data_IF_817411801782
#
_entry.id   IF_817411801782
#
_cell.length_a   1.000
_cell.length_b   1.000
_cell.length_c   1.000
_cell.angle_alpha   90.00
_cell.angle_beta   90.00
_cell.angle_gamma   90.00
#
_symmetry.space_group_name_H-M   'P 1'
#
loop_
_entity.id
_entity.type
_entity.pdbx_description
1 polymer ?
#
# COMPACT_ATOMS: atom_id res chain seq x y z
N UNK A 1 -2.85 2.09 27.05
CA UNK A 1 -3.53 0.83 25.68
C UNK A 1 -4.65 1.03 26.44
N UNK A 2 -5.84 1.39 25.73
CA UNK A 2 -7.02 2.18 25.71
C UNK A 2 -7.79 0.71 24.96
N UNK A 3 -8.11 -0.29 25.88
CA UNK A 3 -9.04 -1.71 25.08
C UNK A 3 -10.51 -0.90 24.28
N UNK A 4 -10.57 -0.80 23.46
CA UNK A 4 -11.96 -0.22 23.31
C UNK A 4 -13.15 -1.97 22.71
N UNK A 5 -14.02 -1.97 23.87
CA UNK A 5 -14.70 -2.97 23.73
C UNK A 5 -16.42 -2.93 23.30
N UNK A 6 -16.32 -3.86 22.35
CA UNK A 6 -17.87 -3.56 21.79
C UNK A 6 -18.88 -4.93 22.45
N UNK A 7 -19.70 -4.33 23.35
CA UNK A 7 -20.68 -5.35 22.94
C UNK A 7 -21.78 -5.90 21.93
N UNK A 8 -21.63 -7.00 22.10
CA UNK A 8 -23.00 -7.84 21.46
C UNK A 8 -24.09 -8.48 22.11
N UNK A 9 -25.05 -7.97 21.79
CA UNK A 9 -26.15 -8.94 22.94
C UNK A 9 -26.94 -9.72 21.98
N UNK A 10 -26.75 -11.05 22.28
CA UNK A 10 -27.33 -12.13 20.94
C UNK A 10 -28.70 -12.43 21.87
N UNK A 11 -29.20 -13.82 21.08
CA UNK A 11 -30.11 -14.63 22.31
C UNK A 11 -29.75 -16.27 21.32
N UNK A 12 -29.63 -17.40 22.31
CA UNK A 12 -29.36 -18.22 21.55
C UNK A 12 -30.76 -19.09 22.18
N UNK A 13 -31.40 -19.77 21.62
CA UNK A 13 -32.61 -20.52 21.55
C UNK A 13 -32.56 -21.95 21.13
N UNK A 14 -32.46 -22.77 22.43
CA UNK A 14 -32.71 -24.22 22.02
C UNK A 14 -33.94 -25.04 22.82
N UNK A 15 -34.48 -25.64 21.81
CA UNK A 15 -35.41 -26.12 22.42
C UNK A 15 -36.96 -25.44 23.55
N UNK A 16 -36.91 -24.69 23.40
CA UNK A 16 -37.85 -24.10 23.85
C UNK A 16 -37.56 -22.91 25.08
N UNK A 17 -35.94 -22.64 25.41
CA UNK A 17 -35.49 -21.72 26.20
C UNK A 17 -34.78 -20.78 25.28
N UNK A 18 -34.82 -19.64 25.77
CA UNK A 18 -34.22 -18.61 25.13
C UNK A 18 -32.95 -17.68 26.53
N UNK A 19 -31.76 -17.57 25.66
CA UNK A 19 -30.75 -17.40 27.13
C UNK A 19 -30.03 -16.44 26.23
N UNK A 20 -30.12 -14.99 26.88
CA UNK A 20 -29.76 -13.77 26.88
C UNK A 20 -28.04 -14.22 26.73
N UNK A 21 -27.26 -14.10 25.10
CA UNK A 21 -25.60 -14.16 25.35
C UNK A 21 -25.05 -13.22 25.05
N UNK A 22 -24.42 -12.33 26.10
CA UNK A 22 -23.68 -11.20 25.82
C UNK A 22 -22.00 -11.88 24.87
N UNK A 23 -22.36 -11.11 23.56
CA UNK A 23 -20.79 -11.85 23.10
C UNK A 23 -19.52 -10.53 23.52
N UNK A 24 -18.44 -10.47 24.14
CA UNK A 24 -17.96 -9.63 23.80
C UNK A 24 -16.33 -9.44 23.37
N UNK A 25 -16.91 -8.38 22.04
CA UNK A 25 -15.36 -8.62 21.34
C UNK A 25 -14.78 -7.50 21.73
N UNK A 26 -13.53 -7.90 22.20
CA UNK A 26 -12.51 -7.11 22.42
C UNK A 26 -11.98 -7.01 21.12
N UNK A 27 -11.16 -5.87 20.70
CA UNK A 27 -10.56 -5.52 19.96
C UNK A 27 -8.94 -5.37 19.97
N UNK A 28 -8.54 -6.16 20.01
CA UNK A 28 -6.86 -6.70 19.95
C UNK A 28 -5.95 -5.59 18.94
N UNK A 29 -5.75 -4.37 19.89
CA UNK A 29 -5.05 -3.82 19.22
C UNK A 29 -3.62 -4.25 18.66
N UNK A 30 -3.32 -4.92 17.36
CA UNK A 30 -2.35 -5.70 17.08
C UNK A 30 -0.83 -4.98 17.40
N UNK A 31 0.35 -4.66 18.26
CA UNK A 31 1.22 -4.35 18.80
C UNK A 31 1.78 -3.49 17.05
N UNK A 32 2.20 -2.37 17.19
CA UNK A 32 2.59 -2.24 15.69
C UNK A 32 4.17 -2.83 15.88
N UNK A 33 4.63 -3.99 14.98
CA UNK A 33 5.95 -4.36 14.98
C UNK A 33 6.87 -3.67 14.03
N UNK A 34 7.55 -2.88 15.14
CA UNK A 34 8.61 -2.12 14.35
C UNK A 34 9.75 -2.72 14.03
N UNK A 35 10.30 -3.10 12.46
CA UNK A 35 11.05 -4.13 11.45
C UNK A 35 12.42 -2.84 11.76
N UNK A 36 13.16 -3.53 12.36
CA UNK A 36 14.28 -2.74 11.91
C UNK A 36 14.74 -2.56 10.19
N UNK A 37 14.62 -3.14 10.05
CA UNK A 37 14.54 -2.64 7.95
C UNK A 37 14.16 -1.84 7.87
N UNK A 38 12.69 -1.18 8.22
CA UNK A 38 11.95 0.21 7.94
C UNK A 38 12.31 1.62 8.04
N UNK A 39 12.62 2.01 6.97
CA UNK A 39 13.14 3.30 6.43
C UNK A 39 12.11 4.19 7.37
N UNK A 40 12.73 4.90 8.44
CA UNK A 40 12.08 5.73 9.59
C UNK A 40 12.49 7.35 8.96
N UNK A 41 11.49 8.54 8.83
CA UNK A 41 11.80 9.27 8.40
C UNK A 41 12.37 10.33 9.68
N UNK A 42 13.13 11.06 9.46
CA UNK A 42 13.36 11.98 7.98
C UNK A 42 14.78 11.16 7.41
N UNK A 43 13.91 10.88 5.96
CA UNK A 43 14.66 10.29 4.91
C UNK A 43 15.73 11.05 4.72
N UNK A 44 17.03 10.86 4.23
CA UNK A 44 18.39 11.59 3.91
C UNK A 44 18.64 11.70 2.23
N UNK A 45 17.10 11.41 1.68
CA UNK A 45 17.25 11.84 0.44
C UNK A 45 15.84 12.60 0.34
N UNK A 46 15.32 13.31 -1.12
CA UNK A 46 14.20 14.00 -1.20
C UNK A 46 13.27 12.51 -1.65
N UNK A 47 11.86 12.92 -0.85
CA UNK A 47 10.54 11.85 -1.78
C UNK A 47 9.35 12.88 -1.57
N UNK A 48 8.76 12.60 -2.64
CA UNK A 48 7.39 13.14 -2.79
C UNK A 48 6.26 12.00 -3.31
N UNK A 49 4.87 12.94 -2.65
CA UNK A 49 3.82 11.64 -3.36
C UNK A 49 3.82 12.18 -4.84
N UNK A 50 3.46 11.54 -6.06
CA UNK A 50 3.17 11.75 -6.96
C UNK A 50 1.95 11.47 -7.50
N UNK A 51 1.21 11.62 -8.53
CA UNK A 51 0.33 11.12 -9.38
C UNK A 51 0.32 11.21 -10.67
N UNK A 52 0.05 10.48 -11.34
CA UNK A 52 -0.13 10.31 -13.23
C UNK A 52 -0.77 9.52 -13.78
N UNK A 53 -1.33 9.81 -15.06
CA UNK A 53 -2.87 9.37 -16.04
C UNK A 53 -2.43 8.48 -16.90
N UNK A 54 -3.01 7.42 -16.64
CA UNK A 54 -3.25 6.64 -18.07
C UNK A 54 -4.20 6.99 -18.67
N UNK A 55 -3.93 7.76 -19.79
CA UNK A 55 -5.04 8.63 -20.96
C UNK A 55 -5.84 7.67 -21.12
N UNK A 56 -5.52 6.63 -22.18
CA UNK A 56 -5.87 5.49 -22.68
C UNK A 56 -6.93 4.76 -22.01
N UNK A 57 -6.51 4.64 -20.95
CA UNK A 57 -7.56 3.90 -19.84
C UNK A 57 -8.66 5.39 -19.16
N UNK A 58 -8.06 6.28 -18.95
CA UNK A 58 -8.91 7.55 -18.59
C UNK A 58 -8.98 7.12 -16.77
N UNK A 59 -7.31 6.54 -15.97
CA UNK A 59 -7.46 6.62 -14.84
C UNK A 59 -6.28 6.77 -14.64
N UNK A 60 -6.12 7.69 -13.33
CA UNK A 60 -5.27 8.38 -12.18
C UNK A 60 -4.42 7.41 -11.33
N UNK A 61 -3.23 7.76 -11.64
CA UNK A 61 -2.28 6.35 -10.36
C UNK A 61 -1.61 7.20 -9.70
N UNK A 62 -1.54 6.27 -8.60
CA UNK A 62 -1.24 7.45 -7.39
C UNK A 62 0.19 6.66 -6.77
N UNK A 63 1.48 7.53 -6.52
CA UNK A 63 2.60 7.20 -5.66
C UNK A 63 3.81 7.68 -5.27
N UNK A 64 5.12 7.15 -4.75
CA UNK A 64 5.70 8.19 -4.26
C UNK A 64 6.92 8.18 -5.02
N UNK A 65 7.58 9.14 -5.38
CA UNK A 65 8.82 9.38 -6.15
C UNK A 65 9.99 9.82 -5.29
N UNK A 66 10.73 8.61 -5.02
CA UNK A 66 12.12 9.53 -4.53
C UNK A 66 13.59 9.58 -5.45
N UNK A 67 14.50 10.29 -4.77
CA UNK A 67 15.26 10.86 -5.25
C UNK A 67 16.43 11.58 -4.44
N UNK A 68 17.79 11.12 -4.97
CA UNK A 68 18.81 11.45 -4.22
C UNK A 68 19.15 12.22 -4.07
N UNK A 69 18.64 13.72 -4.54
CA UNK A 69 18.42 14.93 -4.58
C UNK A 69 16.94 15.35 -5.21
N UNK A 70 16.38 16.68 -4.76
CA UNK A 70 15.18 17.04 -5.73
C UNK A 70 15.63 17.68 -6.89
N UNK A 71 17.00 17.57 -7.23
CA UNK A 71 17.11 18.34 -8.73
C UNK A 71 18.49 17.27 -8.72
N UNK A 72 18.42 16.62 -10.47
CA UNK A 72 19.87 16.26 -10.74
C UNK A 72 19.48 15.29 -12.23
N UNK A 73 19.93 14.57 -12.55
CA UNK A 73 19.78 13.47 -13.53
C UNK A 73 20.06 12.16 -12.75
N UNK A 74 19.47 11.24 -12.51
CA UNK A 74 19.79 9.66 -11.87
C UNK A 74 19.22 8.83 -13.02
N UNK A 75 19.92 7.61 -12.94
CA UNK A 75 19.06 6.37 -13.16
C UNK A 75 17.93 5.70 -13.00
N UNK A 76 17.08 5.63 -13.01
CA UNK A 76 15.65 5.46 -12.69
C UNK A 76 14.76 4.14 -12.82
N UNK A 77 14.35 3.79 -12.05
CA UNK A 77 14.06 2.12 -11.68
C UNK A 77 12.19 2.79 -11.65
N UNK A 78 11.04 1.70 -11.57
CA UNK A 78 10.12 1.59 -11.29
C UNK A 78 9.67 0.47 -10.92
N UNK A 79 9.67 0.30 -9.42
CA UNK A 79 8.86 -1.27 -9.04
C UNK A 79 7.47 -1.13 -9.28
N UNK A 80 7.30 -2.63 -10.10
CA UNK A 80 6.05 -3.28 -10.45
C UNK A 80 5.83 -4.15 -9.55
N UNK A 81 4.64 -4.32 -8.91
CA UNK A 81 4.66 -5.36 -8.05
C UNK A 81 3.88 -6.69 -8.59
N UNK A 82 3.82 -8.06 -8.18
CA UNK A 82 4.01 -8.81 -9.01
C UNK A 82 1.59 -9.36 -8.79
N UNK A 83 2.14 -11.15 -8.19
CA UNK A 83 0.27 -11.11 -8.36
C UNK A 83 -0.37 -10.52 -7.40
N UNK A 84 -1.70 -10.43 -7.71
CA UNK A 84 -2.63 -9.51 -6.70
C UNK A 84 -2.54 -8.08 -6.89
N UNK A 85 -3.85 -7.04 -6.31
CA UNK A 85 -3.83 -5.79 -6.30
C UNK A 85 -3.03 -5.28 -5.03
N UNK A 86 -2.00 -4.52 -4.99
CA UNK A 86 -0.64 -3.94 -4.22
C UNK A 86 -0.87 -2.58 -4.24
N UNK A 87 -0.92 -2.03 -2.94
CA UNK A 87 -0.39 -0.93 -2.39
C UNK A 87 1.23 -0.32 -3.00
N UNK A 88 1.91 0.40 -2.93
CA UNK A 88 3.29 1.25 -3.29
C UNK A 88 4.17 0.72 -2.37
N UNK A 89 4.03 -0.43 -1.25
CA UNK A 89 5.04 -0.47 -0.43
C UNK A 89 4.87 -2.01 -1.03
N UNK A 90 4.61 -2.52 -1.40
CA UNK A 90 3.86 -4.08 -1.91
C UNK A 90 3.30 -4.94 -0.47
N UNK A 91 3.07 -4.50 0.27
CA UNK A 91 2.55 -4.81 1.88
C UNK A 91 1.98 -5.89 2.00
N UNK A 92 2.99 -6.64 2.83
CA UNK A 92 2.37 -7.84 3.01
C UNK A 92 2.57 -8.37 4.63
N UNK A 93 1.72 -9.20 5.61
CA UNK A 93 1.75 -9.13 6.90
C UNK A 93 2.91 -8.06 7.48
N UNK A 94 2.49 -7.24 7.53
CA UNK A 94 2.87 -5.62 8.19
C UNK A 94 4.83 -5.56 7.37
N UNK A 95 5.07 -6.22 6.68
CA UNK A 95 6.47 -5.94 5.49
C UNK A 95 5.85 -5.04 4.71
N UNK A 96 7.20 -4.39 4.29
CA UNK A 96 7.11 -3.10 3.18
C UNK A 96 8.44 -3.47 2.34
N UNK A 97 8.37 -4.48 1.35
CA UNK A 97 9.67 -4.94 0.65
C UNK A 97 9.87 -3.31 -0.83
N UNK A 98 8.96 -3.16 -0.69
CA UNK A 98 9.45 -1.91 -2.05
C UNK A 98 9.24 -0.33 -1.15
N UNK A 99 9.35 -0.42 0.07
CA UNK A 99 9.62 0.87 0.43
C UNK A 99 11.72 0.25 0.61
N UNK A 100 11.65 -0.52 1.44
CA UNK A 100 13.21 -1.03 2.03
C UNK A 100 13.89 -1.25 0.60
N UNK A 101 13.51 -1.87 -0.90
CA UNK A 101 14.25 -1.38 -1.85
C UNK A 101 14.42 -0.22 -2.10
N UNK A 102 13.67 0.79 -1.91
CA UNK A 102 13.58 2.51 -2.71
C UNK A 102 14.43 2.79 -2.05
N UNK A 103 14.42 2.68 -0.27
CA UNK A 103 15.31 3.47 0.18
C UNK A 103 17.13 2.78 0.11
N UNK A 104 17.39 1.77 -0.29
CA UNK A 104 18.62 0.84 -0.65
C UNK A 104 18.46 1.74 -1.73
N UNK A 105 18.15 1.81 -3.08
CA UNK A 105 18.36 2.31 -4.20
C UNK A 105 18.74 3.83 -4.12
N UNK A 106 17.73 4.44 -3.40
CA UNK A 106 17.98 5.95 -3.70
C UNK A 106 18.92 6.82 -2.56
N UNK A 107 19.67 5.94 -1.87
CA UNK A 107 20.84 6.05 -1.04
C UNK A 107 21.95 5.67 -2.28
N UNK A 108 21.43 5.06 -2.99
CA UNK A 108 23.15 4.52 -4.66
C UNK A 108 22.95 5.23 -5.18
N UNK A 109 21.67 6.70 -5.22
CA UNK A 109 21.87 7.67 -6.48
C UNK A 109 21.04 7.24 -7.44
N UNK A 110 19.90 6.64 -7.33
CA UNK A 110 19.26 5.78 -8.09
C UNK A 110 17.58 6.34 -7.69
N UNK A 111 17.04 7.24 -9.08
CA UNK A 111 15.82 7.55 -8.62
C UNK A 111 14.71 6.05 -8.80
N UNK A 112 13.53 6.41 -7.59
CA UNK A 112 12.83 5.52 -7.50
C UNK A 112 11.23 5.64 -7.32
N UNK A 113 10.06 5.36 -8.53
CA UNK A 113 9.20 5.41 -8.28
C UNK A 113 8.53 3.91 -7.91
N UNK A 114 7.50 4.27 -6.80
CA UNK A 114 7.26 2.98 -7.00
C UNK A 114 5.05 3.56 -6.56
N UNK A 115 4.54 2.95 -6.84
CA UNK A 115 3.03 3.17 -7.48
C UNK A 115 1.96 2.19 -6.28
N UNK A 116 0.81 2.58 -6.22
CA UNK A 116 -0.38 1.60 -6.13
C UNK A 116 -0.72 1.29 -7.23
N UNK A 117 -1.13 -0.27 -7.61
CA UNK A 117 -1.87 -0.91 -8.27
C UNK A 117 -3.15 0.07 -8.91
N UNK A 118 -3.61 -0.28 -9.99
CA UNK A 118 -4.94 0.23 -10.91
C UNK A 118 -5.96 -0.23 -10.03
N UNK A 119 -6.70 0.73 -9.27
CA UNK A 119 -7.87 0.78 -8.50
C UNK A 119 -7.71 0.13 -7.40
N UNK A 120 -6.18 0.43 -6.70
CA UNK A 120 -5.90 -0.45 -5.50
C UNK A 120 -5.17 1.27 -4.66
N UNK A 121 -5.66 1.23 -3.34
CA UNK A 121 -5.21 2.23 -2.09
C UNK A 121 -5.92 3.36 -2.80
N UNK A 122 -4.86 4.19 -3.28
CA UNK A 122 -5.29 6.04 -3.97
C UNK A 122 -5.28 5.77 -5.48
N UNK A 123 -4.61 4.84 -6.07
CA UNK A 123 -5.21 4.73 -7.57
C UNK A 123 -6.48 4.33 -8.23
N UNK A 124 -6.91 5.13 -8.99
CA UNK A 124 -8.16 4.87 -9.51
C UNK A 124 -8.34 3.54 -10.55
N UNK A 125 -9.53 3.45 -10.80
CA UNK A 125 -9.97 2.14 -11.91
C UNK A 125 -10.32 1.18 -11.26
N UNK A 126 -10.20 -0.41 -11.62
CA UNK A 126 -10.81 -1.32 -11.52
C UNK A 126 -9.98 -2.62 -11.55
N UNK A 127 -9.24 -3.07 -10.82
CA UNK A 127 -8.24 -4.22 -10.84
C UNK A 127 -9.01 -5.26 -11.27
N UNK A 128 -9.87 -5.60 -10.72
CA UNK A 128 -10.49 -6.93 -11.06
C UNK A 128 -11.15 -7.98 -12.66
N UNK A 129 -11.22 -6.03 -13.26
CA UNK A 129 -11.06 -6.38 -14.76
C UNK A 129 -10.22 -5.84 -15.81
N UNK A 130 -9.44 -6.21 -15.09
CA UNK A 130 -7.88 -5.97 -15.76
C UNK A 130 -6.99 -6.94 -16.20
N UNK A 131 -6.44 -6.67 -16.74
CA UNK A 131 -5.05 -7.46 -17.85
C UNK A 131 -3.61 -7.23 -17.69
N UNK A 132 -2.85 -7.99 -17.51
CA UNK A 132 -1.25 -7.86 -17.74
C UNK A 132 -1.28 -6.71 -18.41
N UNK A 133 -2.17 -6.76 -19.64
CA UNK A 133 -1.28 -5.71 -20.73
C UNK A 133 -1.92 -4.54 -20.59
N UNK A 134 -2.71 -4.07 -19.60
CA UNK A 134 -3.57 -3.34 -19.08
C UNK A 134 -2.56 -2.64 -17.70
N UNK A 135 -1.81 -3.64 -17.26
CA UNK A 135 -1.06 -3.49 -15.95
C UNK A 135 0.23 -3.02 -16.86
N UNK A 136 0.63 -3.36 -18.01
CA UNK A 136 2.25 -2.99 -18.51
C UNK A 136 1.72 -1.36 -19.16
N UNK A 137 0.44 -1.25 -19.53
CA UNK A 137 0.08 -0.03 -19.86
C UNK A 137 0.36 1.30 -18.81
N UNK A 138 -0.22 0.82 -17.51
CA UNK A 138 -0.25 1.52 -16.19
C UNK A 138 1.51 2.13 -16.04
N UNK A 139 2.24 0.80 -16.34
CA UNK A 139 3.69 0.82 -16.44
C UNK A 139 4.25 2.42 -16.89
N UNK A 140 3.92 2.00 -18.15
CA UNK A 140 4.76 2.77 -19.44
C UNK A 140 3.82 4.16 -19.41
N UNK A 141 2.83 4.31 -18.92
CA UNK A 141 1.84 5.65 -18.35
C UNK A 141 2.79 6.44 -17.40
N UNK A 142 3.54 6.01 -16.81
CA UNK A 142 5.34 6.49 -15.43
C UNK A 142 6.02 7.07 -16.37
N UNK A 143 6.15 6.80 -17.70
CA UNK A 143 7.50 7.32 -18.35
C UNK A 143 7.23 8.36 -18.99
N UNK A 144 6.28 8.68 -19.83
CA UNK A 144 5.86 9.81 -20.71
C UNK A 144 4.87 10.47 -20.25
#
# INVERSE_FOLDING_TARGET
>A
MNKISKELIGFLCVASLVISVIIIVNRLDEPVVKRAQDPVEPYPYYSEDVTFKNQAAKISLSGTLTLPKKKGRYPAVILISGSGGQNRNAAYANHKPFLIISDILTRKEIAVLRFDDRGIAKSTGNFSASTTVDFAKDVESAIA
#
